data_IF_657198400354
#
_entry.id   IF_657198400354
#
_cell.length_a   1.000
_cell.length_b   1.000
_cell.length_c   1.000
_cell.angle_alpha   90.00
_cell.angle_beta   90.00
_cell.angle_gamma   90.00
#
_symmetry.space_group_name_H-M   'P 1'
#
loop_
_entity.id
_entity.type
_entity.pdbx_description
1 polymer ?
#
# COMPACT_ATOMS: atom_id res chain seq x y z
N UNK A 1 -1.39 7.44 -6.81
CA UNK A 1 -1.17 6.10 -6.42
C UNK A 1 -2.93 5.90 -6.93
N UNK A 2 -3.37 4.54 -6.89
CA UNK A 2 -4.48 4.93 -7.20
C UNK A 2 -5.13 3.25 -6.18
N UNK A 3 -4.01 2.62 -5.57
CA UNK A 3 -4.43 1.31 -4.27
C UNK A 3 -3.20 1.32 -4.00
N UNK A 4 -3.03 0.97 -2.40
CA UNK A 4 -4.61 1.11 -1.64
C UNK A 4 -5.07 2.69 -1.39
N UNK A 5 -5.94 3.00 -1.31
CA UNK A 5 -6.78 4.19 -0.60
C UNK A 5 -6.01 4.47 0.53
N UNK A 6 -6.53 6.19 0.96
CA UNK A 6 -6.03 6.76 2.04
C UNK A 6 -6.68 5.72 3.28
N UNK A 7 -6.17 5.46 4.24
CA UNK A 7 -6.55 4.79 5.44
C UNK A 7 -7.17 3.74 4.96
N UNK A 8 -7.06 2.93 3.99
CA UNK A 8 -7.17 1.71 3.83
C UNK A 8 -6.80 0.28 4.99
N UNK A 9 -7.29 -0.47 5.05
CA UNK A 9 -6.66 -1.56 6.21
C UNK A 9 -6.05 -2.54 4.92
N UNK A 10 -5.08 -3.29 5.19
CA UNK A 10 -3.86 -3.74 4.84
C UNK A 10 -3.63 -4.85 5.38
N UNK A 11 -3.19 -6.16 4.91
CA UNK A 11 -3.01 -7.36 5.25
C UNK A 11 -2.34 -8.46 4.65
N UNK A 12 -1.58 -9.32 4.84
CA UNK A 12 -1.35 -10.07 3.88
C UNK A 12 0.09 -9.66 2.21
N UNK A 13 -0.78 -10.59 1.62
CA UNK A 13 -0.14 -9.64 0.12
C UNK A 13 -1.12 -8.49 -0.26
N UNK A 14 -0.80 -7.58 -0.47
CA UNK A 14 -1.33 -6.31 -0.94
C UNK A 14 -0.30 -5.64 -2.42
N UNK A 15 -2.02 -5.85 -3.19
CA UNK A 15 -1.11 -5.23 -4.31
C UNK A 15 -1.47 -3.53 -4.51
N UNK A 16 -0.12 -3.00 -4.85
CA UNK A 16 0.09 -1.47 -4.68
C UNK A 16 0.09 -0.94 -6.22
N UNK A 17 -0.87 -0.40 -6.76
CA UNK A 17 -0.82 0.59 -7.78
C UNK A 17 -0.71 2.08 -7.95
N UNK A 18 -0.45 1.98 -9.43
CA UNK A 18 -0.04 3.43 -9.50
C UNK A 18 0.00 3.71 -11.34
N UNK A 19 -0.62 5.13 -11.41
CA UNK A 19 -1.01 5.48 -12.80
C UNK A 19 0.30 7.01 -12.36
N UNK A 20 0.39 7.21 -13.77
CA UNK A 20 1.67 8.15 -13.78
C UNK A 20 1.09 8.33 -15.41
N UNK A 21 0.84 10.17 -16.24
CA UNK A 21 1.08 10.44 -17.30
C UNK A 21 1.99 11.35 -17.14
N UNK A 22 2.42 11.53 -18.42
CA UNK A 22 3.38 12.83 -19.19
C UNK A 22 3.14 12.96 -20.66
N UNK A 23 3.35 13.83 -21.15
CA UNK A 23 2.81 14.33 -22.53
C UNK A 23 3.82 13.59 -23.86
N UNK A 24 5.34 13.02 -23.40
CA UNK A 24 6.32 12.22 -23.54
C UNK A 24 6.59 11.00 -22.97
N UNK A 25 6.17 10.59 -21.86
CA UNK A 25 6.07 9.39 -21.30
C UNK A 25 7.13 9.53 -19.79
N UNK A 26 6.44 8.73 -19.37
CA UNK A 26 6.94 7.97 -17.81
C UNK A 26 8.03 6.88 -18.13
N UNK A 27 9.04 7.13 -17.50
CA UNK A 27 10.24 6.15 -18.05
C UNK A 27 10.21 4.81 -16.95
N UNK A 28 10.01 5.29 -15.35
CA UNK A 28 9.95 4.62 -14.28
C UNK A 28 8.97 5.29 -13.46
N UNK A 29 8.80 4.57 -12.78
CA UNK A 29 7.92 4.68 -11.36
C UNK A 29 8.99 4.11 -9.47
N UNK A 30 9.04 4.57 -8.82
CA UNK A 30 9.92 4.15 -8.07
C UNK A 30 8.43 4.57 -6.87
N UNK A 31 8.99 3.07 -5.22
CA UNK A 31 7.47 3.05 -4.60
C UNK A 31 8.89 2.50 -3.42
N UNK A 32 8.15 3.34 -2.62
CA UNK A 32 8.68 3.96 -1.42
C UNK A 32 8.24 3.27 -0.09
N UNK A 33 8.19 2.87 0.98
CA UNK A 33 6.98 2.45 2.03
C UNK A 33 7.68 2.92 3.21
N UNK A 34 7.33 3.92 3.92
CA UNK A 34 7.83 4.53 5.46
C UNK A 34 9.21 5.32 5.07
N UNK A 35 9.31 5.54 3.84
CA UNK A 35 10.09 6.66 2.92
C UNK A 35 11.01 5.83 2.62
N UNK A 36 11.01 4.58 2.78
CA UNK A 36 12.27 3.76 2.55
C UNK A 36 12.05 2.95 0.90
N UNK A 37 12.92 3.01 0.19
CA UNK A 37 12.98 2.80 -1.28
C UNK A 37 12.38 1.09 -1.12
N UNK A 38 11.81 0.80 -2.25
CA UNK A 38 10.68 -0.76 -2.02
C UNK A 38 11.36 -1.27 -3.39
N UNK A 39 10.72 -0.65 -4.47
CA UNK A 39 10.86 -1.11 -5.90
C UNK A 39 10.91 -0.12 -7.44
N UNK A 40 11.33 -0.17 -8.63
CA UNK A 40 10.90 -0.18 -9.32
C UNK A 40 9.93 -0.36 -10.31
N UNK A 41 9.47 -0.21 -11.27
CA UNK A 41 8.68 -0.37 -12.08
C UNK A 41 8.65 0.73 -13.50
N UNK A 42 8.75 -0.01 -14.87
CA UNK A 42 8.64 0.60 -15.95
C UNK A 42 7.81 -0.06 -17.29
N UNK A 43 7.13 -0.55 -16.33
CA UNK A 43 5.54 -0.47 -17.59
C UNK A 43 4.45 -0.22 -16.71
N UNK A 44 3.79 0.38 -17.55
CA UNK A 44 2.85 1.25 -17.22
C UNK A 44 1.52 0.27 -17.04
N UNK A 45 0.88 0.93 -15.98
CA UNK A 45 0.04 0.05 -14.88
C UNK A 45 0.91 -0.56 -13.80
N UNK A 46 1.37 0.72 -13.82
CA UNK A 46 2.35 0.16 -12.20
C UNK A 46 1.63 -0.25 -11.04
N UNK A 47 2.57 -1.69 -10.99
CA UNK A 47 1.93 -2.46 -10.19
C UNK A 47 3.29 -3.40 -8.95
N UNK A 48 3.11 -2.99 -7.61
CA UNK A 48 4.11 -3.67 -6.49
C UNK A 48 3.17 -5.08 -5.75
N UNK A 49 3.82 -5.84 -5.86
CA UNK A 49 3.26 -7.09 -5.05
C UNK A 49 4.04 -6.71 -3.24
N UNK A 50 3.17 -6.05 -2.27
CA UNK A 50 3.29 -5.29 -1.13
C UNK A 50 3.30 -7.06 0.05
N UNK A 51 4.48 -7.70 0.29
CA UNK A 51 4.04 -8.09 1.56
C UNK A 51 3.87 -7.68 2.81
N UNK A 52 2.99 -7.34 3.50
CA UNK A 52 2.69 -6.66 4.58
C UNK A 52 2.87 -7.68 5.69
N UNK A 53 3.82 -8.52 5.87
CA UNK A 53 3.40 -9.29 6.94
C UNK A 53 4.91 -9.02 7.67
N UNK A 54 5.75 -8.71 6.78
CA UNK A 54 7.02 -8.04 7.17
C UNK A 54 7.09 -7.16 7.66
N UNK A 55 5.81 -5.78 8.34
CA UNK A 55 5.78 -4.92 8.72
C UNK A 55 5.25 -5.21 10.20
N UNK A 56 5.09 -3.87 10.86
CA UNK A 56 4.54 -3.93 12.17
C UNK A 56 2.75 -3.30 11.58
N UNK A 57 2.17 -4.02 12.79
CA UNK A 57 0.73 -3.64 13.07
C UNK A 57 0.63 -2.13 13.44
N UNK A 58 0.87 -1.34 12.08
CA UNK A 58 0.94 0.47 12.33
C UNK A 58 0.22 1.34 10.98
N UNK A 59 0.02 2.52 11.13
CA UNK A 59 0.04 3.41 9.68
C UNK A 59 1.22 3.27 9.25
N UNK A 60 1.46 2.79 7.65
CA UNK A 60 1.93 2.81 7.05
C UNK A 60 2.22 3.66 5.54
N UNK A 61 3.17 4.48 5.21
CA UNK A 61 3.15 5.74 4.58
C UNK A 61 3.47 5.05 3.29
N UNK A 62 2.82 4.77 2.10
CA UNK A 62 3.13 4.66 0.60
C UNK A 62 3.32 5.65 0.13
N UNK A 63 4.47 6.00 -0.70
CA UNK A 63 5.26 7.04 -1.44
C UNK A 63 5.60 5.91 -2.98
N UNK A 64 4.64 6.73 -4.30
CA UNK A 64 5.23 6.52 -5.43
C UNK A 64 5.73 8.12 -5.86
N UNK A 65 6.79 7.41 -6.38
CA UNK A 65 7.80 8.92 -7.62
C UNK A 65 7.98 8.54 -8.68
N UNK A 66 7.24 9.11 -9.83
CA UNK A 66 7.37 9.02 -11.05
C UNK A 66 8.62 9.82 -11.59
N UNK A 67 8.60 9.57 -12.77
CA UNK A 67 10.21 10.00 -13.63
C UNK A 67 9.66 10.02 -15.24
N UNK A 68 10.14 11.06 -15.75
CA UNK A 68 10.07 11.53 -17.16
C UNK A 68 11.67 11.22 -17.68
N UNK A 69 11.85 11.12 -18.87
CA UNK A 69 13.28 10.66 -19.65
C UNK A 69 14.28 11.91 -19.15
N UNK A 70 13.25 13.05 -19.19
CA UNK A 70 14.56 14.94 -18.65
C UNK A 70 14.73 14.27 -17.29
N UNK A 71 14.29 13.46 -16.50
CA UNK A 71 14.52 13.38 -14.83
C UNK A 71 13.63 13.91 -14.09
N UNK A 72 12.42 14.67 -14.68
CA UNK A 72 11.31 15.70 -13.78
C UNK A 72 10.61 14.66 -13.35
N UNK A 73 10.50 14.72 -11.88
CA UNK A 73 9.88 14.05 -10.98
C UNK A 73 8.61 14.56 -10.42
N UNK A 74 7.19 13.91 -10.28
CA UNK A 74 6.11 13.76 -9.39
C UNK A 74 5.59 12.94 -8.59
N UNK A 75 5.45 13.16 -7.34
CA UNK A 75 5.30 12.01 -6.11
C UNK A 75 3.84 12.00 -6.16
N UNK A 76 3.35 10.92 -5.61
CA UNK A 76 2.16 11.12 -4.99
C UNK A 76 2.45 9.66 -3.43
N UNK A 77 1.13 9.91 -2.27
CA UNK A 77 1.50 9.64 -1.29
C UNK A 77 0.00 8.91 -0.92
N UNK A 78 0.31 8.18 -0.20
CA UNK A 78 -1.12 7.76 0.65
C UNK A 78 -0.58 6.66 1.85
N UNK A 79 -1.64 6.83 3.08
CA UNK A 79 -1.11 6.37 3.86
C UNK A 79 -2.53 5.04 4.54
N UNK A 80 -1.91 3.50 4.94
CA UNK A 80 -2.74 2.83 4.81
C UNK A 80 -2.47 2.13 6.59
N UNK A 81 -3.09 0.89 6.71
CA UNK A 81 -3.17 0.63 8.37
C UNK A 81 -2.97 -0.63 8.24
N UNK A 82 -2.13 -1.12 8.29
CA UNK A 82 -1.56 -2.97 8.54
C UNK A 82 -2.34 -3.62 9.57
N UNK A 83 -3.21 -4.38 9.40
CA UNK A 83 -3.61 -4.81 10.91
C UNK A 83 -3.67 -6.75 10.53
N UNK A 84 -3.21 -7.14 11.40
CA UNK A 84 -3.12 -8.86 11.61
C UNK A 84 -4.84 -9.25 11.77
N UNK A 85 -5.06 -10.46 10.98
CA UNK A 85 -6.57 -11.05 11.56
C UNK A 85 -6.60 -11.03 13.06
N UNK A 86 -7.14 -10.39 13.30
CA UNK A 86 -7.27 -11.31 14.94
C UNK A 86 -8.67 -12.00 14.86
N UNK A 87 -8.44 -13.34 14.75
CA UNK A 87 -9.28 -14.15 14.92
C UNK A 87 -10.49 -14.17 16.19
N UNK A 88 -9.07 -13.65 17.53
CA UNK A 88 -10.01 -13.34 18.62
C UNK A 88 -11.20 -12.92 18.69
N UNK A 89 -11.73 -11.68 17.75
CA UNK A 89 -12.44 -11.06 18.27
C UNK A 89 -13.83 -11.46 17.46
N UNK A 90 -14.20 -12.56 16.69
CA UNK A 90 -15.20 -13.58 16.43
C UNK A 90 -15.59 -14.25 17.40
N UNK A 91 -15.28 -14.49 18.35
CA UNK A 91 -15.67 -15.50 19.35
C UNK A 91 -16.33 -14.72 20.58
N UNK A 92 -16.07 -13.84 21.18
CA UNK A 92 -16.46 -13.08 21.66
C UNK A 92 -17.81 -12.30 21.80
N UNK A 93 -18.91 -12.31 20.85
CA UNK A 93 -19.85 -12.06 20.89
C UNK A 93 -20.94 -13.00 21.04
N UNK A 94 -20.59 -14.08 21.53
CA UNK A 94 -21.50 -15.13 21.70
C UNK A 94 -21.71 -16.09 22.57
N UNK A 95 -21.14 -15.85 23.76
CA UNK A 95 -21.58 -16.20 24.80
C UNK A 95 -22.49 -15.24 26.33
N UNK A 96 -23.41 -15.13 25.97
CA UNK A 96 -24.53 -14.90 26.92
C UNK A 96 -25.52 -15.35 26.86
N UNK A 97 -25.49 -16.80 27.52
CA UNK A 97 -26.59 -17.63 27.93
C UNK A 97 -25.85 -17.77 29.54
N UNK A 98 -26.55 -17.48 30.36
CA UNK A 98 -26.47 -17.50 31.65
C UNK A 98 -27.58 -18.78 32.16
N UNK A 99 -26.87 -19.93 32.47
CA UNK A 99 -28.07 -20.54 33.57
C UNK A 99 -27.26 -20.17 35.39
N UNK A 100 -28.10 -19.88 35.84
CA UNK A 100 -29.76 -20.72 36.19
C UNK A 100 -30.71 -19.12 36.57
#
# INVERSE_FOLDING_TARGET
MTSPIYGATVRGSVTVTASATDNVGVTKVELYIDGKYFATDTTASYSFLWNTTKYSNANHTLMTKAYDAAGNAGSSSTNCYRQELNLARYFETRMLFSFW
#
